data_IF_876030119915
#
_entry.id   IF_876030119915
#
_cell.length_a   1.000
_cell.length_b   1.000
_cell.length_c   1.000
_cell.angle_alpha   90.00
_cell.angle_beta   90.00
_cell.angle_gamma   90.00
#
_symmetry.space_group_name_H-M   'P 1'
#
loop_
_entity.id
_entity.type
_entity.pdbx_description
1 polymer ?
#
# COMPACT_ATOMS: atom_id res chain seq x y z
N UNK A 1 -59.39 20.32 -11.51
CA UNK A 1 -58.53 21.01 -12.70
C UNK A 1 -57.34 21.66 -11.40
N UNK A 2 -56.40 21.63 -12.26
CA UNK A 2 -54.92 22.03 -11.96
C UNK A 2 -54.53 21.61 -10.34
N UNK A 3 -52.95 20.52 -10.37
CA UNK A 3 -52.00 20.44 -11.25
C UNK A 3 -50.95 22.01 -10.37
N UNK A 4 -50.76 21.48 -9.07
CA UNK A 4 -49.56 22.66 -8.72
C UNK A 4 -48.04 21.83 -8.80
N UNK A 5 -47.51 21.82 -10.16
CA UNK A 5 -46.10 21.23 -10.05
C UNK A 5 -45.03 22.25 -9.01
N UNK A 6 -44.57 21.59 -7.97
CA UNK A 6 -43.62 21.98 -7.39
C UNK A 6 -42.35 22.11 -8.53
N UNK A 7 -42.04 23.22 -9.08
CA UNK A 7 -41.30 23.69 -10.23
C UNK A 7 -39.78 23.94 -8.70
N UNK A 8 -38.55 22.91 -8.84
CA UNK A 8 -37.69 23.68 -7.73
C UNK A 8 -36.87 24.67 -8.85
N UNK A 9 -36.73 25.90 -8.65
CA UNK A 9 -36.00 26.56 -9.31
C UNK A 9 -34.60 25.97 -9.57
N UNK A 10 -33.74 26.27 -10.29
CA UNK A 10 -32.78 26.13 -11.29
C UNK A 10 -31.92 26.65 -10.42
N UNK A 11 -31.05 26.35 -9.24
CA UNK A 11 -30.28 26.94 -8.53
C UNK A 11 -29.11 27.72 -9.86
N UNK A 12 -29.45 29.00 -9.15
CA UNK A 12 -28.30 29.75 -10.42
C UNK A 12 -26.90 30.08 -9.77
N UNK A 13 -26.05 29.36 -11.08
CA UNK A 13 -24.74 29.46 -10.28
C UNK A 13 -24.03 30.56 -10.68
N UNK A 14 -23.36 31.45 -9.89
CA UNK A 14 -22.79 32.40 -9.49
C UNK A 14 -21.21 32.64 -10.19
N UNK A 15 -21.16 33.72 -11.17
CA UNK A 15 -19.69 33.86 -12.18
C UNK A 15 -18.56 33.50 -11.05
N UNK A 16 -17.39 32.82 -11.12
CA UNK A 16 -16.37 33.20 -10.16
C UNK A 16 -15.62 33.93 -10.21
N UNK A 17 -15.75 35.07 -11.51
CA UNK A 17 -14.87 36.19 -11.58
C UNK A 17 -15.58 37.55 -11.08
N UNK A 18 -17.13 37.23 -11.36
CA UNK A 18 -17.80 38.54 -10.89
C UNK A 18 -19.06 38.32 -10.01
N UNK A 19 -19.56 37.32 -9.92
CA UNK A 19 -20.58 37.00 -8.77
C UNK A 19 -21.86 37.06 -9.83
N UNK A 20 -22.18 37.35 -10.84
CA UNK A 20 -23.35 37.39 -11.97
C UNK A 20 -23.72 35.93 -11.87
N UNK A 21 -24.94 36.04 -12.89
CA UNK A 21 -25.52 34.62 -13.12
C UNK A 21 -24.80 33.93 -14.23
N UNK A 22 -24.07 32.80 -14.15
CA UNK A 22 -23.50 32.12 -15.14
C UNK A 22 -23.78 30.83 -15.67
N UNK A 23 -23.63 30.98 -16.61
CA UNK A 23 -24.18 29.86 -17.94
C UNK A 23 -23.19 28.94 -18.76
N UNK A 24 -21.98 29.57 -19.03
CA UNK A 24 -20.74 29.02 -19.53
C UNK A 24 -20.06 27.98 -18.48
N UNK A 25 -18.90 27.30 -18.95
CA UNK A 25 -18.26 26.65 -18.06
C UNK A 25 -17.01 25.96 -18.98
N UNK A 26 -15.97 25.86 -18.30
CA UNK A 26 -14.39 25.59 -18.22
C UNK A 26 -14.66 24.14 -19.00
N UNK A 27 -14.92 23.99 -20.73
CA UNK A 27 -14.70 22.92 -21.43
C UNK A 27 -13.74 21.98 -20.74
N UNK A 28 -12.58 22.29 -20.11
CA UNK A 28 -11.23 21.34 -19.37
C UNK A 28 -12.21 20.73 -18.36
N UNK A 29 -12.66 21.85 -17.49
CA UNK A 29 -13.85 21.38 -16.02
C UNK A 29 -15.22 20.54 -16.57
N UNK A 30 -15.47 20.67 -17.65
CA UNK A 30 -16.26 19.50 -18.32
C UNK A 30 -15.87 18.02 -18.66
N UNK A 31 -14.56 18.40 -19.35
CA UNK A 31 -14.17 17.24 -19.21
C UNK A 31 -13.45 16.37 -18.39
N UNK A 32 -12.76 17.55 -17.38
CA UNK A 32 -12.69 16.51 -16.02
C UNK A 32 -13.57 15.91 -14.99
N UNK A 33 -14.91 16.28 -15.50
CA UNK A 33 -15.83 16.03 -13.85
C UNK A 33 -15.92 16.75 -12.79
N UNK A 34 -15.57 17.88 -12.78
CA UNK A 34 -15.26 18.81 -11.57
C UNK A 34 -16.69 19.58 -11.44
N UNK A 35 -16.75 19.98 -10.18
CA UNK A 35 -18.05 20.69 -9.61
C UNK A 35 -18.38 21.53 -10.43
N UNK A 36 -19.38 22.16 -10.91
CA UNK A 36 -20.36 22.83 -11.82
C UNK A 36 -19.76 24.45 -11.33
N UNK A 37 -20.24 24.54 -9.81
CA UNK A 37 -20.07 25.94 -9.20
C UNK A 37 -18.71 26.52 -8.94
N UNK A 38 -17.76 25.66 -9.01
CA UNK A 38 -16.50 26.34 -8.95
C UNK A 38 -16.07 27.02 -10.09
N UNK A 39 -17.10 26.42 -11.54
CA UNK A 39 -16.44 26.60 -12.55
C UNK A 39 -17.15 27.23 -14.05
N UNK A 40 -17.89 27.99 -13.20
CA UNK A 40 -19.14 29.04 -14.05
C UNK A 40 -18.43 30.23 -14.20
N UNK A 41 -18.94 30.55 -15.48
CA UNK A 41 -18.66 32.07 -16.25
C UNK A 41 -19.95 32.37 -16.67
N UNK A 42 -20.14 34.14 -16.31
CA UNK A 42 -20.91 34.68 -17.26
C UNK A 42 -20.50 35.24 -18.76
N UNK A 43 -19.03 35.13 -19.25
CA UNK A 43 -18.98 35.99 -20.11
C UNK A 43 -17.31 35.35 -20.42
N UNK A 44 -16.77 35.05 -21.91
CA UNK A 44 -15.70 34.54 -22.28
C UNK A 44 -14.61 35.84 -21.65
N UNK A 45 -14.64 36.89 -21.70
CA UNK A 45 -13.64 37.86 -20.72
C UNK A 45 -13.48 37.68 -19.45
N UNK A 46 -14.73 37.03 -18.51
CA UNK A 46 -14.67 36.83 -17.24
C UNK A 46 -13.74 35.26 -17.02
N UNK A 47 -14.13 34.68 -17.78
CA UNK A 47 -13.02 33.44 -18.51
C UNK A 47 -11.87 33.80 -18.35
N UNK A 48 -11.65 34.77 -19.28
CA UNK A 48 -10.18 34.50 -19.40
C UNK A 48 -9.31 35.72 -18.39
N UNK A 49 -10.29 36.41 -17.66
CA UNK A 49 -9.38 37.34 -16.39
C UNK A 49 -9.27 36.36 -14.98
N UNK A 50 -10.19 35.22 -15.03
CA UNK A 50 -9.57 34.32 -13.91
C UNK A 50 -9.24 33.19 -14.28
N UNK A 51 -8.44 32.75 -15.58
CA UNK A 51 -7.62 31.82 -16.21
C UNK A 51 -6.58 31.63 -15.37
N UNK A 52 -5.77 32.35 -14.85
CA UNK A 52 -4.19 32.14 -14.30
C UNK A 52 -5.00 31.94 -12.96
N UNK A 53 -5.74 32.19 -12.02
CA UNK A 53 -6.21 31.31 -10.79
C UNK A 53 -7.08 29.81 -11.20
N UNK A 54 -7.95 30.06 -12.17
CA UNK A 54 -8.57 28.58 -12.71
C UNK A 54 -7.87 27.52 -12.77
N UNK A 55 -6.44 27.65 -13.85
CA UNK A 55 -5.80 26.72 -14.40
C UNK A 55 -4.93 25.59 -13.08
N UNK A 56 -5.06 26.53 -11.77
CA UNK A 56 -4.52 25.82 -10.55
C UNK A 56 -5.74 24.68 -10.36
N UNK A 57 -6.62 24.98 -10.45
CA UNK A 57 -7.58 23.49 -10.32
C UNK A 57 -7.22 22.60 -11.04
N UNK A 58 -6.81 22.83 -12.34
CA UNK A 58 -6.61 21.61 -13.69
C UNK A 58 -5.36 21.00 -13.11
N UNK A 59 -4.62 21.71 -12.52
CA UNK A 59 -2.86 20.73 -11.93
C UNK A 59 -3.39 19.71 -11.01
N UNK A 60 -4.19 20.24 -10.02
CA UNK A 60 -4.77 19.23 -8.78
C UNK A 60 -5.61 18.06 -9.73
N UNK A 61 -6.34 18.24 -10.40
CA UNK A 61 -7.32 17.53 -10.97
C UNK A 61 -6.87 16.75 -12.44
N UNK A 62 -5.20 16.96 -12.96
CA UNK A 62 -4.36 16.20 -13.78
C UNK A 62 -4.74 14.66 -13.63
N UNK A 63 -5.35 14.11 -14.48
CA UNK A 63 -5.59 12.39 -14.48
C UNK A 63 -4.07 12.29 -15.30
N UNK A 64 -3.47 11.42 -14.21
CA UNK A 64 -2.11 10.80 -14.19
C UNK A 64 -2.31 10.32 -15.76
N UNK A 65 -1.22 10.00 -16.56
CA UNK A 65 -0.77 9.85 -18.34
C UNK A 65 -1.19 8.12 -17.52
N UNK A 66 -1.70 7.59 -18.74
CA UNK A 66 -1.89 6.03 -18.53
C UNK A 66 0.02 5.10 -18.79
N UNK A 67 0.47 5.65 -17.27
CA UNK A 67 0.63 4.21 -16.74
C UNK A 67 -0.23 3.23 -16.71
N UNK A 68 -0.14 1.98 -16.42
CA UNK A 68 -0.34 0.77 -16.29
C UNK A 68 -0.06 0.91 -14.94
N UNK A 69 -1.08 1.58 -13.89
CA UNK A 69 -0.88 1.61 -12.59
C UNK A 69 -2.34 1.25 -12.17
N UNK A 70 -2.79 0.07 -11.79
CA UNK A 70 -4.14 -0.61 -10.69
C UNK A 70 -4.20 0.66 -9.54
N UNK A 71 -5.33 0.67 -8.99
CA UNK A 71 -5.83 2.32 -8.15
C UNK A 71 -6.01 2.01 -6.54
N UNK A 72 -5.11 1.04 -6.00
CA UNK A 72 -5.24 0.51 -4.62
C UNK A 72 -3.95 0.74 -4.01
N UNK A 73 -2.74 1.08 -4.76
CA UNK A 73 -1.33 0.76 -4.14
C UNK A 73 -0.56 2.08 -4.06
N UNK A 74 -0.93 2.88 -3.04
CA UNK A 74 -0.49 4.33 -2.38
C UNK A 74 1.06 4.23 -1.75
N UNK A 75 2.19 4.33 -1.69
CA UNK A 75 2.83 3.83 -1.45
C UNK A 75 4.02 2.58 -1.37
N UNK A 76 3.36 1.55 -2.51
CA UNK A 76 3.80 0.51 -2.82
C UNK A 76 5.46 0.92 -3.11
N UNK A 77 6.46 -0.10 -2.53
CA UNK A 77 7.96 -0.02 -3.67
C UNK A 77 8.85 -1.12 -3.89
N UNK A 78 9.39 -1.21 -4.99
CA UNK A 78 10.39 -2.40 -5.38
C UNK A 78 11.33 -2.20 -4.08
N UNK A 79 11.33 -3.53 -3.59
CA UNK A 79 12.62 -3.74 -3.18
C UNK A 79 14.23 -4.18 -3.83
N UNK A 80 14.92 -3.13 -3.49
CA UNK A 80 16.82 -3.47 -3.68
C UNK A 80 17.07 -3.78 -2.57
N UNK A 81 18.46 -3.86 -3.05
CA UNK A 81 19.56 -4.55 -1.63
C UNK A 81 19.50 -5.25 -0.62
N UNK A 82 18.72 -5.94 -0.87
CA UNK A 82 18.51 -6.83 -0.15
C UNK A 82 17.02 -6.62 1.26
N UNK A 83 16.41 -5.64 0.49
CA UNK A 83 15.45 -4.74 1.24
C UNK A 83 15.80 -3.64 2.04
N UNK A 84 16.98 -3.29 1.85
CA UNK A 84 17.79 -2.06 2.29
C UNK A 84 17.04 -0.73 1.94
N UNK A 85 16.90 -0.79 0.48
CA UNK A 85 16.40 0.31 -0.41
C UNK A 85 15.10 -0.08 -0.95
N UNK A 86 14.16 1.22 -1.64
CA UNK A 86 13.19 0.94 -2.29
C UNK A 86 13.14 2.00 -3.50
N UNK A 87 12.26 1.62 -4.14
CA UNK A 87 12.13 2.31 -5.90
C UNK A 87 10.63 2.38 -6.25
N UNK A 88 10.34 3.17 -6.99
CA UNK A 88 8.97 3.11 -7.83
C UNK A 88 9.19 2.85 -9.27
N UNK A 89 10.55 2.59 -9.63
CA UNK A 89 10.78 1.92 -10.56
C UNK A 89 11.42 0.73 -10.85
N UNK A 90 10.65 -0.33 -11.56
CA UNK A 90 11.10 -1.39 -11.75
C UNK A 90 12.60 -1.48 -11.98
N UNK A 91 13.50 -2.31 -11.17
CA UNK A 91 14.82 -2.28 -11.58
C UNK A 91 14.99 -3.44 -13.29
N UNK A 92 16.07 -2.90 -13.82
CA UNK A 92 16.73 -3.95 -15.16
C UNK A 92 17.24 -5.22 -14.03
N UNK A 93 16.69 -6.14 -14.29
CA UNK A 93 17.10 -7.32 -14.15
C UNK A 93 17.30 -8.68 -15.56
N UNK A 94 18.31 -9.43 -16.11
CA UNK A 94 17.94 -10.62 -17.08
C UNK A 94 17.33 -11.23 -16.25
N UNK A 95 15.81 -11.77 -16.21
CA UNK A 95 15.02 -12.75 -16.18
C UNK A 95 14.82 -14.09 -16.40
N UNK A 96 15.13 -15.23 -15.62
CA UNK A 96 14.74 -16.50 -16.50
C UNK A 96 13.64 -17.10 -16.81
N UNK A 97 12.65 -16.39 -15.92
CA UNK A 97 11.06 -16.84 -16.80
C UNK A 97 10.43 -15.68 -17.07
N UNK A 98 8.78 -15.95 -16.75
CA UNK A 98 7.63 -15.12 -16.68
C UNK A 98 7.39 -14.22 -15.75
N UNK A 99 7.60 -15.21 -14.16
CA UNK A 99 7.19 -14.23 -12.99
C UNK A 99 8.88 -12.73 -12.44
N UNK A 100 7.46 -12.02 -12.65
CA UNK A 100 8.16 -10.82 -12.26
C UNK A 100 8.03 -9.82 -10.86
N UNK A 101 9.19 -9.40 -10.40
CA UNK A 101 8.85 -8.76 -8.99
C UNK A 101 7.86 -7.99 -8.88
N UNK A 102 6.86 -7.16 -7.93
CA UNK A 102 5.93 -6.31 -7.97
C UNK A 102 6.44 -5.32 -7.05
N UNK A 103 5.47 -4.24 -6.69
CA UNK A 103 5.95 -3.38 -5.33
C UNK A 103 5.21 -4.04 -4.34
N UNK A 104 5.82 -3.82 -3.28
CA UNK A 104 5.31 -4.62 -1.65
C UNK A 104 5.15 -3.49 -0.68
N UNK A 105 3.95 -4.06 0.28
CA UNK A 105 3.87 -2.60 1.35
C UNK A 105 4.93 -2.36 1.96
N UNK A 106 4.55 -1.45 2.92
CA UNK A 106 5.71 -1.07 3.65
C UNK A 106 5.80 -2.03 4.79
N UNK A 107 7.26 -2.32 5.71
CA UNK A 107 7.83 -3.24 6.27
C UNK A 107 6.74 -3.18 7.92
N UNK A 108 5.89 -4.39 8.08
CA UNK A 108 4.91 -4.37 9.07
C UNK A 108 5.99 -4.25 10.38
N UNK A 109 4.48 -3.59 11.48
CA UNK A 109 4.84 -3.70 13.04
C UNK A 109 4.81 -4.32 14.33
N UNK A 110 5.58 -4.72 14.62
CA UNK A 110 5.90 -5.79 16.05
C UNK A 110 5.81 -5.52 17.13
N UNK A 111 4.50 -5.83 18.00
CA UNK A 111 4.30 -4.75 18.84
C UNK A 111 5.42 -4.95 20.18
N UNK A 112 5.97 -4.29 21.02
CA UNK A 112 6.88 -3.85 22.05
C UNK A 112 6.54 -5.26 22.83
N UNK A 113 5.58 -5.86 23.12
CA UNK A 113 5.32 -7.04 24.07
C UNK A 113 5.86 -8.35 23.62
N UNK A 114 6.40 -8.73 22.33
CA UNK A 114 7.09 -9.45 21.63
C UNK A 114 8.66 -9.97 21.79
N UNK A 115 8.79 -11.01 22.55
CA UNK A 115 10.15 -11.45 22.45
C UNK A 115 11.10 -10.90 21.42
N UNK A 116 11.84 -9.91 21.00
CA UNK A 116 12.74 -9.61 19.52
C UNK A 116 14.06 -10.62 19.38
N UNK A 117 14.04 -11.24 18.48
CA UNK A 117 15.69 -11.88 18.22
C UNK A 117 16.50 -10.72 17.66
N UNK A 118 17.92 -11.44 17.96
CA UNK A 118 18.99 -10.22 18.10
C UNK A 118 19.22 -9.19 17.17
N UNK A 119 18.35 -9.58 15.77
CA UNK A 119 18.96 -9.25 14.48
C UNK A 119 17.13 -8.09 14.26
N UNK A 120 16.46 -7.87 15.10
CA UNK A 120 15.23 -6.89 14.86
C UNK A 120 15.18 -6.09 14.38
N UNK A 121 15.99 -5.21 15.35
CA UNK A 121 16.44 -4.02 15.08
C UNK A 121 17.21 -3.70 13.79
N UNK A 122 18.61 -4.17 13.72
CA UNK A 122 19.53 -3.54 12.59
C UNK A 122 19.42 -4.66 11.54
N UNK A 123 18.64 -6.14 11.57
CA UNK A 123 18.39 -7.28 10.69
C UNK A 123 20.10 -7.77 10.46
N UNK A 124 20.99 -7.93 11.63
CA UNK A 124 22.04 -8.41 11.50
C UNK A 124 22.12 -9.44 12.46
N UNK A 125 22.01 -10.51 12.20
CA UNK A 125 22.36 -11.85 13.38
C UNK A 125 23.76 -11.82 13.68
N UNK A 126 23.61 -11.29 15.13
CA UNK A 126 25.08 -11.56 15.74
C UNK A 126 25.21 -12.78 15.99
N UNK A 127 24.56 -13.52 16.89
CA UNK A 127 24.71 -14.55 17.38
C UNK A 127 25.30 -15.96 16.80
N UNK A 128 24.21 -15.81 15.67
CA UNK A 128 24.48 -16.98 14.53
C UNK A 128 26.29 -17.38 14.17
N UNK A 129 26.77 -16.10 13.75
CA UNK A 129 27.94 -16.41 12.78
C UNK A 129 28.73 -16.92 13.54
N UNK A 130 28.89 -16.50 14.77
CA UNK A 130 29.86 -16.73 15.48
C UNK A 130 29.45 -18.11 16.67
N UNK A 131 28.40 -18.94 16.35
CA UNK A 131 27.81 -19.62 16.93
C UNK A 131 28.75 -21.07 16.70
N UNK A 132 29.29 -22.13 18.08
CA UNK A 132 29.26 -23.22 17.82
C UNK A 132 28.64 -24.30 17.13
N UNK A 133 26.93 -24.04 17.37
CA UNK A 133 26.53 -24.53 16.06
C UNK A 133 26.35 -24.67 14.53
N UNK A 134 27.35 -23.63 14.40
CA UNK A 134 27.63 -23.80 12.97
C UNK A 134 28.40 -25.27 12.47
N UNK A 135 28.74 -25.87 13.57
CA UNK A 135 30.03 -26.71 13.08
C UNK A 135 29.60 -28.21 13.79
N UNK A 136 28.63 -28.01 14.83
CA UNK A 136 28.33 -29.01 15.74
C UNK A 136 26.77 -29.01 15.65
N UNK A 137 26.41 -29.77 15.71
CA UNK A 137 24.98 -30.69 15.85
C UNK A 137 24.56 -30.56 17.61
N UNK A 138 23.59 -29.27 17.96
CA UNK A 138 23.14 -29.31 18.97
C UNK A 138 22.06 -30.63 19.80
N UNK A 139 22.35 -30.95 20.98
CA UNK A 139 22.07 -32.13 21.47
C UNK A 139 21.09 -31.54 22.47
N UNK A 140 19.84 -31.40 22.08
CA UNK A 140 18.63 -30.68 22.77
C UNK A 140 18.37 -31.16 24.01
N UNK A 141 18.22 -30.07 24.78
CA UNK A 141 17.46 -30.81 26.58
C UNK A 141 16.01 -31.07 26.52
N UNK A 142 15.36 -31.58 27.65
CA UNK A 142 14.15 -32.12 27.53
C UNK A 142 13.49 -30.73 27.19
N UNK A 143 13.50 -29.94 28.27
CA UNK A 143 13.29 -28.83 28.09
C UNK A 143 13.06 -28.08 26.92
N UNK A 144 13.94 -28.16 26.33
CA UNK A 144 14.47 -27.24 24.58
C UNK A 144 13.78 -27.89 24.06
N UNK A 145 13.37 -29.29 23.80
CA UNK A 145 12.55 -29.89 23.16
C UNK A 145 11.17 -29.68 23.08
N UNK A 146 10.50 -29.64 24.20
CA UNK A 146 9.31 -28.95 24.19
C UNK A 146 8.86 -27.43 24.22
N UNK A 147 9.68 -26.88 24.20
CA UNK A 147 9.71 -25.66 23.86
C UNK A 147 10.15 -25.31 22.11
N UNK A 148 10.55 -26.25 21.69
CA UNK A 148 10.60 -26.85 19.65
C UNK A 148 9.45 -27.13 19.59
N UNK A 149 8.72 -27.75 19.96
CA UNK A 149 7.36 -28.83 20.01
C UNK A 149 6.20 -28.09 20.28
N UNK A 150 6.28 -26.70 21.32
CA UNK A 150 5.08 -26.26 21.12
C UNK A 150 5.39 -24.65 19.83
N UNK A 151 6.29 -24.83 19.58
CA UNK A 151 7.29 -23.65 18.59
C UNK A 151 6.84 -23.99 17.14
N UNK A 152 7.00 -25.35 16.64
CA UNK A 152 6.42 -26.09 15.79
C UNK A 152 4.61 -25.77 15.64
N UNK A 153 4.45 -26.31 16.85
CA UNK A 153 2.79 -26.44 17.32
C UNK A 153 2.26 -24.77 16.38
N UNK A 154 2.42 -23.97 16.60
CA UNK A 154 2.42 -22.47 16.51
C UNK A 154 2.59 -22.05 15.18
N UNK A 155 3.90 -22.57 14.33
CA UNK A 155 3.96 -22.14 12.97
C UNK A 155 3.25 -23.15 12.08
N UNK A 156 2.74 -24.34 12.52
CA UNK A 156 1.97 -24.99 11.47
C UNK A 156 0.33 -24.01 11.77
N UNK A 157 0.06 -23.77 13.49
CA UNK A 157 -1.54 -23.11 12.84
C UNK A 157 -1.48 -21.85 11.80
N UNK A 158 -0.09 -21.28 11.95
CA UNK A 158 -0.05 -19.95 10.87
C UNK A 158 -0.02 -20.34 9.60
N UNK A 159 0.94 -21.45 9.42
CA UNK A 159 0.53 -22.59 8.23
C UNK A 159 -0.41 -22.34 7.12
N UNK A 160 -1.45 -22.73 8.37
CA UNK A 160 -3.11 -23.20 8.12
C UNK A 160 -3.72 -22.02 7.62
N UNK A 161 -3.35 -20.65 8.69
CA UNK A 161 -3.99 -19.41 8.14
C UNK A 161 -3.93 -19.02 6.87
N UNK A 162 -2.58 -19.52 6.49
CA UNK A 162 -1.93 -18.68 5.48
C UNK A 162 -2.77 -19.58 4.27
N UNK A 163 -2.48 -21.11 4.25
CA UNK A 163 -3.12 -21.71 3.40
C UNK A 163 -4.98 -21.49 2.87
N UNK A 164 -5.22 -21.12 4.02
CA UNK A 164 -6.63 -20.85 3.91
C UNK A 164 -7.30 -19.59 2.98
N UNK A 165 -6.52 -18.81 3.03
CA UNK A 165 -6.48 -17.27 2.04
C UNK A 165 -6.21 -17.73 0.70
N UNK A 166 -5.39 -18.94 0.26
CA UNK A 166 -5.14 -19.00 -0.92
C UNK A 166 -6.24 -19.53 -2.16
N UNK A 167 -6.42 -18.28 -2.96
CA UNK A 167 -7.17 -18.52 -4.09
C UNK A 167 -6.97 -17.37 -5.63
N UNK A 168 -7.05 -17.35 -6.53
CA UNK A 168 -6.96 -16.34 -7.61
C UNK A 168 -6.93 -15.23 -7.41
N UNK A 169 -6.47 -14.17 -7.65
CA UNK A 169 -7.00 -12.65 -7.13
C UNK A 169 -6.42 -12.02 -5.74
N UNK A 170 -6.04 -13.06 -4.99
CA UNK A 170 -5.23 -12.21 -3.80
C UNK A 170 -3.49 -12.78 -4.04
N UNK A 171 -2.73 -11.52 -3.19
CA UNK A 171 -1.65 -11.54 -3.68
C UNK A 171 -0.72 -12.38 -2.59
N UNK A 172 0.43 -11.97 -2.74
CA UNK A 172 1.90 -12.52 -1.74
C UNK A 172 1.62 -12.05 -0.84
N UNK A 173 1.64 -10.55 -0.58
CA UNK A 173 1.38 -9.53 0.42
C UNK A 173 0.69 -9.66 1.33
N UNK A 174 -0.55 -9.56 0.73
CA UNK A 174 -1.72 -10.34 1.55
C UNK A 174 -1.79 -11.63 2.29
N UNK A 175 -1.22 -12.48 1.62
CA UNK A 175 -0.51 -13.87 2.33
C UNK A 175 0.23 -13.73 3.47
N UNK A 176 0.98 -12.56 3.15
CA UNK A 176 2.33 -12.62 4.33
C UNK A 176 1.86 -11.37 5.07
N UNK A 177 0.59 -10.95 5.42
CA UNK A 177 -0.27 -9.90 6.40
C UNK A 177 -1.01 -10.86 6.97
N UNK A 178 -1.45 -11.95 6.72
CA UNK A 178 -2.38 -12.96 7.81
C UNK A 178 -0.87 -13.73 8.08
N UNK A 179 -0.09 -13.91 7.59
CA UNK A 179 0.61 -14.82 8.42
C UNK A 179 1.81 -13.97 9.23
N UNK A 180 1.86 -12.74 8.75
CA UNK A 180 2.28 -11.66 10.18
C UNK A 180 1.28 -11.80 11.43
N UNK A 181 0.19 -11.24 11.20
CA UNK A 181 -0.91 -11.27 12.18
C UNK A 181 -1.39 -12.33 12.71
N UNK A 182 -1.60 -13.72 12.39
CA UNK A 182 -1.27 -14.73 13.24
C UNK A 182 -0.13 -15.24 13.83
N UNK A 183 0.51 -14.51 13.78
CA UNK A 183 2.57 -14.79 13.81
C UNK A 183 2.30 -14.29 15.37
N UNK A 184 2.22 -12.54 15.08
CA UNK A 184 1.79 -11.55 16.46
C UNK A 184 0.32 -12.52 17.81
N UNK A 185 -0.65 -12.66 16.49
CA UNK A 185 -1.59 -13.04 17.51
C UNK A 185 -1.27 -14.68 18.79
N UNK A 186 -0.52 -15.32 18.21
CA UNK A 186 0.28 -16.30 18.98
C UNK A 186 1.27 -15.69 19.98
N UNK A 187 1.77 -14.20 19.94
CA UNK A 187 2.83 -13.97 20.62
C UNK A 187 4.44 -14.04 20.17
N UNK A 188 4.26 -14.83 18.93
CA UNK A 188 5.81 -14.77 18.45
C UNK A 188 6.40 -14.07 17.27
N UNK A 189 7.42 -13.74 17.01
CA UNK A 189 8.40 -12.94 16.29
C UNK A 189 7.92 -13.99 14.75
N UNK A 190 7.91 -12.81 13.68
CA UNK A 190 7.59 -13.84 12.21
C UNK A 190 9.50 -13.48 12.22
N UNK A 191 9.86 -15.10 12.34
CA UNK A 191 11.67 -14.92 12.20
C UNK A 191 12.16 -14.12 11.25
N UNK A 192 12.01 -14.51 9.64
CA UNK A 192 12.03 -13.64 8.05
C UNK A 192 12.23 -12.25 8.44
N UNK A 193 11.63 -11.69 9.53
CA UNK A 193 11.16 -10.19 9.05
C UNK A 193 12.43 -9.50 9.87
N UNK A 194 13.17 -8.22 8.76
CA UNK A 194 14.20 -8.42 8.80
C UNK A 194 15.21 -8.90 8.95
N UNK A 195 15.40 -9.87 8.98
CA UNK A 195 16.37 -11.22 8.95
C UNK A 195 16.91 -10.83 7.87
N UNK A 196 18.52 -10.76 7.56
CA UNK A 196 19.26 -9.62 7.18
C UNK A 196 18.74 -8.58 5.98
N UNK A 197 17.97 -7.91 6.51
CA UNK A 197 17.25 -6.99 5.92
C UNK A 197 15.89 -7.32 4.96
N UNK A 198 15.54 -9.06 5.10
CA UNK A 198 14.47 -9.25 4.80
C UNK A 198 13.23 -8.09 4.93
N UNK A 199 12.31 -8.13 3.65
CA UNK A 199 11.49 -7.13 4.31
C UNK A 199 10.21 -7.25 4.73
N UNK A 200 9.75 -8.80 4.70
CA UNK A 200 8.43 -9.29 5.04
C UNK A 200 8.56 -10.82 6.08
N UNK A 201 7.21 -11.12 6.20
CA UNK A 201 7.53 -12.03 8.18
C UNK A 201 7.14 -13.44 7.23
N UNK A 202 7.08 -13.61 5.96
CA UNK A 202 7.72 -15.40 5.15
C UNK A 202 7.92 -14.78 3.77
N UNK A 203 7.86 -15.75 3.09
CA UNK A 203 8.65 -16.00 1.37
C UNK A 203 7.23 -16.70 1.06
N UNK A 204 7.14 -16.37 -0.21
CA UNK A 204 6.02 -16.95 -0.77
C UNK A 204 6.84 -16.81 -2.49
#
# INVERSE_FOLDING_TARGET
MAGGSDVAEPASLSCASCGKPAQLQCPKCVQLKLPRETAAFCTQDCFKASWSSHKSVHLKAKPSEPGTGTPDNEGWLYCLKKGQARTPKLPYFDWTGTLRPYPISSKRVVPAHIDLPDWAADGTPKVEPNSDLQHVVEIKKPEQIERMRETCLIARKVLDKAASVIRPGITTDEIDRVVHEATIAEGGYPSPLNYHFFPKSCCT
#
